data_IF_836410184526
#
_entry.id   IF_836410184526
#
_cell.length_a   1.000
_cell.length_b   1.000
_cell.length_c   1.000
_cell.angle_alpha   90.00
_cell.angle_beta   90.00
_cell.angle_gamma   90.00
#
_symmetry.space_group_name_H-M   'P 1'
#
loop_
_entity.id
_entity.type
_entity.pdbx_description
1 polymer ?
#
# COMPACT_ATOMS: atom_id res chain seq x y z
N UNK A 1 13.66 -13.47 -10.33
CA UNK A 1 13.83 -13.05 -8.67
C UNK A 1 13.03 -12.62 -8.47
N UNK A 2 12.77 -12.48 -7.15
CA UNK A 2 11.67 -12.32 -6.10
C UNK A 2 11.39 -10.87 -6.37
N UNK A 3 10.22 -10.93 -6.18
CA UNK A 3 10.03 -9.00 -6.45
C UNK A 3 9.93 -9.07 -4.87
N UNK A 4 10.48 -8.37 -3.78
CA UNK A 4 9.85 -7.54 -2.41
C UNK A 4 9.31 -7.02 -2.34
N UNK A 5 8.35 -7.19 -1.47
CA UNK A 5 7.44 -5.96 -1.91
C UNK A 5 7.80 -4.61 -0.87
N UNK A 6 7.53 -3.23 -1.64
CA UNK A 6 7.98 -2.09 -0.30
C UNK A 6 6.57 -1.70 0.29
N UNK A 7 5.59 -2.63 0.37
CA UNK A 7 4.43 -2.93 0.85
C UNK A 7 4.52 -3.08 2.24
N UNK A 8 4.23 -2.55 3.53
CA UNK A 8 4.42 -2.83 4.83
C UNK A 8 4.17 -4.18 5.84
N UNK A 9 2.56 -4.64 4.61
CA UNK A 9 2.38 -5.76 5.32
C UNK A 9 2.22 -6.66 4.14
N UNK A 10 2.82 -6.94 3.58
CA UNK A 10 2.99 -7.99 2.54
C UNK A 10 4.43 -8.34 2.49
N UNK A 11 4.78 -9.57 1.97
CA UNK A 11 6.52 -9.95 1.78
C UNK A 11 6.86 -10.20 0.18
N UNK A 12 6.12 -10.39 -0.78
CA UNK A 12 5.88 -10.61 -1.77
C UNK A 12 4.63 -10.20 -2.84
N UNK A 13 4.78 -9.73 -3.46
CA UNK A 13 3.66 -9.66 -4.65
C UNK A 13 3.27 -9.99 -5.74
N UNK A 14 2.19 -10.95 -6.48
CA UNK A 14 1.56 -11.48 -7.24
C UNK A 14 0.90 -11.02 -8.39
N UNK A 15 1.29 -10.82 -9.76
CA UNK A 15 0.07 -9.84 -10.09
C UNK A 15 0.18 -11.01 -11.22
N UNK A 16 -0.81 -11.75 -11.72
CA UNK A 16 -1.05 -12.45 -12.91
C UNK A 16 -2.15 -11.51 -13.96
N UNK A 17 -2.29 -10.52 -13.33
CA UNK A 17 -2.96 -9.33 -14.68
C UNK A 17 -2.08 -7.82 -14.49
N UNK A 18 -1.93 -7.54 -15.83
CA UNK A 18 -1.56 -5.95 -15.70
C UNK A 18 -2.78 -5.25 -15.89
N UNK A 19 -3.21 -4.04 -15.71
CA UNK A 19 -4.48 -2.78 -16.10
C UNK A 19 -5.48 -3.15 -15.41
N UNK A 20 -6.22 -2.16 -15.16
CA UNK A 20 -7.93 -2.07 -15.18
C UNK A 20 -8.66 -1.09 -15.65
N UNK A 21 -10.23 -0.53 -15.84
CA UNK A 21 -10.67 0.08 -16.18
C UNK A 21 -10.72 1.18 -14.80
N UNK A 22 -10.39 2.57 -15.31
CA UNK A 22 -11.26 3.85 -14.67
C UNK A 22 -12.54 4.02 -14.41
N UNK A 23 -13.05 3.38 -13.39
CA UNK A 23 -14.37 3.44 -12.55
C UNK A 23 -14.75 4.47 -11.40
N UNK A 24 -14.17 5.30 -10.47
CA UNK A 24 -14.13 6.13 -9.63
C UNK A 24 -12.89 7.08 -9.49
N UNK A 25 -13.40 8.13 -8.96
CA UNK A 25 -12.81 9.33 -8.45
C UNK A 25 -11.54 8.40 -8.32
N UNK A 26 -11.03 7.64 -7.50
CA UNK A 26 -9.81 7.24 -6.85
C UNK A 26 -8.79 6.74 -8.43
N UNK A 27 -9.59 6.58 -9.75
CA UNK A 27 -8.66 6.50 -10.66
C UNK A 27 -7.87 7.27 -11.00
N UNK A 28 -7.97 8.54 -10.50
CA UNK A 28 -7.88 9.96 -10.98
C UNK A 28 -6.19 9.86 -11.25
N UNK A 29 -5.57 9.66 -9.64
CA UNK A 29 -4.22 9.83 -9.64
C UNK A 29 -3.55 8.26 -9.22
N UNK A 30 -3.90 6.96 -10.09
CA UNK A 30 -3.42 5.76 -10.25
C UNK A 30 -2.11 5.41 -10.16
N UNK A 31 -1.66 4.71 -8.75
CA UNK A 31 -0.09 4.59 -8.82
C UNK A 31 -0.06 3.82 -9.76
N UNK A 32 -0.50 3.08 -10.31
CA UNK A 32 -0.89 1.69 -10.53
C UNK A 32 -0.46 1.48 -12.36
N UNK A 33 -0.94 2.89 -12.87
CA UNK A 33 -1.32 3.04 -14.09
C UNK A 33 0.15 4.11 -14.41
N UNK A 34 0.44 5.21 -13.45
CA UNK A 34 1.76 5.65 -13.41
C UNK A 34 3.25 4.75 -13.44
N UNK A 35 3.43 3.52 -12.79
CA UNK A 35 3.77 2.55 -12.52
C UNK A 35 3.79 1.94 -13.54
N UNK A 36 2.98 1.05 -14.61
CA UNK A 36 2.87 0.54 -15.70
C UNK A 36 3.17 1.41 -17.00
N UNK A 37 3.16 2.57 -16.85
CA UNK A 37 3.74 3.87 -18.04
C UNK A 37 5.42 3.41 -17.96
N UNK A 38 5.76 3.48 -16.72
CA UNK A 38 7.07 3.09 -16.29
C UNK A 38 7.96 2.07 -16.86
N UNK A 39 7.43 0.84 -16.25
CA UNK A 39 7.54 -0.48 -17.02
C UNK A 39 7.49 -0.83 -18.42
N UNK A 40 6.68 -0.43 -18.92
CA UNK A 40 6.58 0.15 -20.48
C UNK A 40 7.81 0.19 -21.14
N UNK A 41 7.82 1.42 -20.39
CA UNK A 41 9.52 2.51 -21.04
C UNK A 41 10.65 1.57 -20.80
N UNK A 42 10.95 0.69 -19.58
CA UNK A 42 11.95 -0.01 -19.37
C UNK A 42 12.00 -1.61 -20.15
N UNK A 43 10.93 -1.83 -20.96
CA UNK A 43 10.39 -2.66 -21.58
C UNK A 43 10.53 -4.15 -21.13
N UNK A 44 9.37 -3.97 -20.36
CA UNK A 44 8.77 -5.00 -19.16
C UNK A 44 8.39 -5.78 -19.82
N UNK A 45 8.38 -7.04 -20.56
CA UNK A 45 7.23 -8.00 -21.03
C UNK A 45 6.00 -7.79 -20.84
N UNK A 46 5.20 -7.89 -19.76
CA UNK A 46 4.01 -8.14 -18.97
C UNK A 46 3.08 -6.40 -19.20
N UNK A 47 3.69 -5.58 -19.36
CA UNK A 47 3.67 -4.11 -19.97
C UNK A 47 3.74 -3.60 -20.98
N UNK A 48 4.21 -4.55 -21.97
CA UNK A 48 4.26 -4.27 -23.31
C UNK A 48 2.66 -3.59 -23.59
N UNK A 49 1.47 -3.54 -23.25
CA UNK A 49 0.27 -3.28 -23.70
C UNK A 49 0.17 -2.13 -22.09
N UNK A 50 1.12 -1.54 -21.72
CA UNK A 50 1.00 -0.38 -21.05
C UNK A 50 -0.06 -0.47 -19.68
N UNK A 51 -1.28 0.23 -19.48
CA UNK A 51 -1.98 -0.53 -18.31
C UNK A 51 -2.97 -0.93 -19.19
N UNK A 52 -3.54 -1.62 -20.17
CA UNK A 52 -4.19 -2.34 -20.65
C UNK A 52 -4.61 -3.45 -19.61
N UNK A 53 -5.56 -3.74 -19.80
CA UNK A 53 -6.09 -5.35 -19.22
C UNK A 53 -5.28 -5.87 -19.53
N UNK A 54 -4.72 -7.15 -19.28
CA UNK A 54 -3.98 -8.18 -19.48
C UNK A 54 -3.95 -9.64 -18.53
N UNK A 55 -4.36 -10.08 -19.08
CA UNK A 55 -4.15 -11.53 -18.34
C UNK A 55 -2.89 -12.32 -18.93
N UNK A 56 -2.10 -12.84 -17.64
CA UNK A 56 -0.69 -13.36 -17.52
C UNK A 56 -0.75 -14.40 -17.19
N UNK A 57 -0.93 -15.90 -18.42
CA UNK A 57 -1.21 -17.31 -17.96
C UNK A 57 0.16 -17.49 -17.89
N UNK A 58 1.18 -17.60 -18.03
CA UNK A 58 2.59 -17.81 -17.79
C UNK A 58 3.43 -17.42 -16.47
N UNK A 59 2.54 -16.38 -15.92
CA UNK A 59 3.06 -16.60 -14.03
C UNK A 59 1.82 -17.04 -13.27
N UNK A 60 1.03 -17.73 -14.01
CA UNK A 60 0.06 -18.29 -12.93
C UNK A 60 0.46 -19.19 -12.08
N UNK A 61 1.60 -20.02 -12.24
CA UNK A 61 2.70 -20.99 -11.68
C UNK A 61 3.56 -20.17 -10.61
N UNK A 62 3.64 -18.89 -10.33
CA UNK A 62 5.05 -18.28 -10.10
C UNK A 62 4.41 -18.49 -8.77
N UNK A 63 3.82 -18.51 -7.60
CA UNK A 63 3.44 -18.99 -6.18
C UNK A 63 4.04 -20.16 -5.81
N UNK A 64 4.27 -20.98 -7.00
CA UNK A 64 4.63 -22.28 -6.76
C UNK A 64 6.28 -22.90 -6.47
N UNK A 65 6.65 -21.77 -7.06
CA UNK A 65 8.42 -21.42 -7.36
C UNK A 65 8.88 -21.01 -6.01
N UNK A 66 7.60 -20.82 -4.98
CA UNK A 66 8.90 -19.62 -4.00
C UNK A 66 8.45 -20.61 -2.69
N UNK A 67 9.79 -21.63 -2.19
CA UNK A 67 9.89 -22.21 -1.34
C UNK A 67 9.76 -22.07 0.25
N UNK A 68 9.44 -20.51 0.75
CA UNK A 68 9.37 -20.20 2.09
C UNK A 68 8.04 -19.56 2.07
N UNK A 69 7.14 -20.39 2.72
CA UNK A 69 5.55 -19.51 3.49
C UNK A 69 6.08 -18.15 3.81
N UNK A 70 5.05 -17.23 2.94
CA UNK A 70 4.68 -15.57 2.81
C UNK A 70 3.53 -15.41 2.54
N UNK A 71 3.51 -13.87 2.81
CA UNK A 71 2.70 -13.11 2.95
C UNK A 71 2.44 -12.89 1.29
N UNK A 72 1.20 -12.75 0.41
CA UNK A 72 1.48 -12.80 -0.83
C UNK A 72 0.27 -11.58 -1.22
N UNK A 73 0.30 -10.84 -1.11
CA UNK A 73 -0.52 -9.72 -2.52
C UNK A 73 -0.47 -9.95 -3.50
N UNK A 74 -2.06 -10.36 -3.82
CA UNK A 74 -2.14 -10.35 -5.36
C UNK A 74 -3.21 -9.42 -5.42
N UNK A 75 -2.49 -9.13 -7.14
CA UNK A 75 -2.59 -7.95 -8.13
C UNK A 75 -2.74 -6.49 -7.01
N UNK A 76 -1.35 -6.36 -7.28
CA UNK A 76 -1.69 -4.73 -6.40
C UNK A 76 -1.66 -3.83 -7.71
N UNK A 77 -1.31 -4.54 -8.92
CA UNK A 77 -1.29 -3.67 -9.86
C UNK A 77 -2.31 -3.60 -11.20
N UNK A 78 -2.87 -4.58 -11.23
CA UNK A 78 -4.51 -4.76 -11.37
C UNK A 78 -6.10 -5.01 -10.74
N UNK A 79 -6.70 -4.92 -11.19
CA UNK A 79 -7.72 -5.87 -10.34
C UNK A 79 -8.52 -7.05 -10.63
N UNK A 80 -8.46 -8.10 -10.13
CA UNK A 80 -8.65 -9.44 -9.72
C UNK A 80 -10.02 -9.97 -10.43
N UNK A 81 -11.61 -8.75 -10.25
CA UNK A 81 -12.48 -8.93 -10.28
C UNK A 81 -13.19 -7.92 -11.49
N UNK A 82 -12.23 -7.73 -12.20
CA UNK A 82 -12.81 -6.93 -13.18
C UNK A 82 -13.38 -7.11 -14.13
N UNK A 83 -14.69 -6.79 -14.80
CA UNK A 83 -16.00 -7.47 -15.10
C UNK A 83 -15.18 -8.41 -16.96
N UNK A 84 -14.38 -7.59 -17.40
CA UNK A 84 -13.38 -8.06 -18.71
C UNK A 84 -12.60 -9.24 -18.27
N UNK A 85 -12.45 -9.57 -16.93
CA UNK A 85 -11.06 -10.95 -16.80
C UNK A 85 -12.33 -12.46 -17.07
N UNK A 86 -11.89 -13.24 -17.80
CA UNK A 86 -12.53 -14.19 -18.26
C UNK A 86 -12.93 -15.19 -16.92
N UNK A 87 -13.91 -15.80 -16.47
CA UNK A 87 -13.90 -16.44 -14.79
C UNK A 87 -12.85 -17.73 -14.72
N UNK A 88 -12.73 -18.40 -16.19
CA UNK A 88 -11.63 -19.51 -16.19
C UNK A 88 -10.51 -18.85 -15.73
N UNK A 89 -9.99 -17.87 -16.04
CA UNK A 89 -9.19 -16.98 -15.92
C UNK A 89 -8.63 -16.79 -13.77
N UNK A 90 -9.81 -16.35 -13.51
CA UNK A 90 -10.17 -16.44 -11.95
C UNK A 90 -9.93 -17.65 -10.90
N UNK A 91 -10.22 -19.03 -11.80
CA UNK A 91 -10.71 -19.89 -11.65
C UNK A 91 -8.99 -20.86 -11.77
N UNK A 92 -8.41 -19.99 -12.41
CA UNK A 92 -6.55 -20.76 -12.45
C UNK A 92 -6.28 -19.88 -11.16
N UNK A 93 -6.25 -19.07 -11.48
CA UNK A 93 -5.66 -17.91 -10.11
C UNK A 93 -5.98 -18.84 -8.75
N UNK A 94 -7.76 -19.28 -8.82
CA UNK A 94 -7.38 -19.68 -7.60
C UNK A 94 -6.74 -21.15 -6.96
N UNK A 95 -6.89 -21.59 -8.25
CA UNK A 95 -5.89 -23.26 -8.20
C UNK A 95 -4.89 -23.09 -7.98
N UNK A 96 -4.12 -22.20 -8.17
CA UNK A 96 -2.42 -21.72 -8.11
C UNK A 96 -2.73 -21.17 -6.89
N UNK A 97 -3.32 -20.47 -6.48
CA UNK A 97 -3.20 -20.14 -4.66
C UNK A 97 -3.76 -21.15 -3.60
N UNK A 98 -4.53 -22.12 -4.13
CA UNK A 98 -4.85 -23.67 -3.32
C UNK A 98 -3.49 -24.51 -3.22
N UNK A 99 -3.17 -24.59 -4.76
CA UNK A 99 -1.90 -25.67 -4.98
C UNK A 99 -0.68 -24.76 -4.20
N UNK A 100 -0.22 -23.68 -4.20
CA UNK A 100 0.65 -22.86 -3.43
C UNK A 100 0.57 -22.88 -1.81
N UNK A 101 -0.22 -23.59 -1.30
CA UNK A 101 -1.03 -23.66 -0.15
C UNK A 101 -0.01 -23.72 1.37
N UNK A 102 0.99 -23.30 1.00
CA UNK A 102 1.88 -22.85 2.22
C UNK A 102 2.23 -21.64 2.30
N UNK A 103 1.45 -20.54 1.30
CA UNK A 103 1.79 -19.26 1.19
C UNK A 103 0.46 -18.69 2.08
N UNK A 104 0.30 -17.26 2.51
CA UNK A 104 -1.16 -16.70 2.65
C UNK A 104 -1.12 -15.95 1.40
N UNK A 105 -2.18 -15.77 1.00
CA UNK A 105 -1.99 -14.74 -0.28
C UNK A 105 -3.47 -13.77 0.33
N UNK A 106 -3.32 -12.54 -0.03
CA UNK A 106 -4.10 -11.39 0.42
C UNK A 106 -4.85 -10.84 -1.09
N UNK A 107 -6.15 -11.28 -0.99
CA UNK A 107 -6.54 -10.45 -1.97
C UNK A 107 -7.50 -9.96 -1.57
N UNK A 108 -7.35 -8.56 -2.71
CA UNK A 108 -8.49 -7.13 -2.88
C UNK A 108 -9.51 -7.21 -3.30
N UNK A 109 -10.40 -6.52 -2.76
CA UNK A 109 -11.79 -5.99 -3.85
C UNK A 109 -11.73 -4.49 -3.16
N UNK A 110 -12.05 -3.70 -3.87
CA UNK A 110 -12.69 -2.16 -4.13
C UNK A 110 -14.35 -2.33 -3.05
N UNK A 111 -14.21 -1.52 -1.77
CA UNK A 111 -15.58 -1.23 -1.29
C UNK A 111 -16.40 -0.77 -2.08
N UNK A 112 -16.51 0.45 -3.03
CA UNK A 112 -17.21 1.27 -4.08
C UNK A 112 -18.35 -0.40 -4.38
N UNK A 113 -17.73 -1.69 -4.74
CA UNK A 113 -18.48 -2.76 -5.10
C UNK A 113 -18.79 -3.80 -4.04
N UNK A 114 -19.42 -3.55 -3.45
CA UNK A 114 -19.82 -4.33 -1.75
C UNK A 114 -19.89 -5.50 -2.51
N UNK A 115 -20.44 -6.14 -3.77
CA UNK A 115 -20.77 -7.33 -4.47
C UNK A 115 -19.79 -7.92 -4.34
N UNK A 116 -18.90 -7.54 -4.79
CA UNK A 116 -17.02 -8.29 -4.71
C UNK A 116 -16.62 -8.28 -3.68
N UNK A 117 -17.35 -7.88 -2.90
CA UNK A 117 -16.72 -8.82 -1.36
C UNK A 117 -17.20 -10.50 -1.29
N UNK A 118 -18.17 -10.55 -2.03
CA UNK A 118 -19.13 -12.05 -2.20
C UNK A 118 -17.83 -13.22 -3.01
N UNK A 119 -17.27 -11.97 -3.98
CA UNK A 119 -16.35 -12.88 -4.74
C UNK A 119 -15.13 -13.12 -3.91
N UNK A 120 -14.74 -12.01 -3.28
CA UNK A 120 -13.65 -12.72 -2.09
C UNK A 120 -13.75 -13.70 -1.39
N UNK A 121 -14.86 -13.65 -0.85
CA UNK A 121 -15.41 -14.80 0.25
C UNK A 121 -15.42 -16.56 -0.21
N UNK A 122 -15.52 -15.91 -2.01
CA UNK A 122 -15.30 -17.18 -3.02
C UNK A 122 -14.21 -18.40 -2.76
N UNK A 123 -12.99 -17.08 -2.74
CA UNK A 123 -11.63 -17.36 -3.16
C UNK A 123 -10.97 -18.77 -2.74
N UNK A 124 -11.34 -19.14 -1.42
CA UNK A 124 -11.05 -19.71 -0.38
C UNK A 124 -10.07 -19.63 -0.25
N UNK A 125 -8.84 -18.14 -0.22
CA UNK A 125 -7.62 -17.53 0.14
C UNK A 125 -7.86 -17.43 1.61
N UNK A 126 -6.57 -17.97 1.88
CA UNK A 126 -6.39 -18.07 3.92
C UNK A 126 -7.11 -16.93 4.59
N UNK A 127 -6.39 -15.52 3.71
CA UNK A 127 -6.63 -14.50 4.18
C UNK A 127 -7.00 -13.04 3.18
N UNK A 128 -8.55 -12.78 3.68
CA UNK A 128 -9.46 -11.92 2.88
C UNK A 128 -9.30 -10.79 3.78
N UNK A 129 -9.03 -9.29 2.47
CA UNK A 129 -8.63 -8.20 3.30
C UNK A 129 -9.36 -7.09 2.65
N UNK A 130 -9.88 -6.05 2.89
CA UNK A 130 -10.54 -5.23 2.51
C UNK A 130 -9.59 -3.83 2.56
N UNK A 131 -9.14 -3.27 1.50
CA UNK A 131 -8.18 -1.85 1.44
C UNK A 131 -8.83 -1.12 0.75
N UNK A 132 -9.57 -0.37 1.97
CA UNK A 132 -10.66 0.57 1.40
C UNK A 132 -9.20 2.02 1.27
N UNK A 133 -8.50 1.62 -0.04
CA UNK A 133 -7.75 2.78 0.12
C UNK A 133 -7.32 3.13 -1.56
N UNK A 134 -7.47 4.57 -2.02
CA UNK A 134 -7.42 6.14 -1.28
C UNK A 134 -9.10 6.11 -0.62
N UNK A 135 -9.49 6.17 0.40
CA UNK A 135 -10.49 7.17 0.49
C UNK A 135 -10.96 8.44 0.49
N UNK A 136 -12.01 8.55 -0.60
CA UNK A 136 -12.56 9.82 -0.76
C UNK A 136 -13.80 10.12 -1.16
N UNK A 137 -14.87 9.06 -0.10
CA UNK A 137 -15.73 9.25 -0.02
C UNK A 137 -16.22 8.78 1.76
N UNK A 138 -17.29 9.05 2.39
CA UNK A 138 -18.03 7.44 3.28
C UNK A 138 -17.74 6.27 2.67
N UNK A 139 -17.47 5.25 3.58
CA UNK A 139 -17.74 4.01 3.27
C UNK A 139 -19.11 3.57 4.48
N UNK A 140 -20.39 2.94 4.08
CA UNK A 140 -21.64 2.74 4.92
C UNK A 140 -21.81 1.38 4.67
N UNK A 141 -22.00 0.68 5.86
CA UNK A 141 -22.74 -0.87 5.81
C UNK A 141 -22.29 -1.65 5.08
N UNK A 142 -20.71 -1.42 5.75
CA UNK A 142 -19.71 -2.70 5.10
C UNK A 142 -20.25 -3.88 5.65
N UNK A 143 -20.36 -5.16 4.90
CA UNK A 143 -20.45 -6.63 5.08
C UNK A 143 -19.51 -7.38 5.73
N UNK A 144 -18.73 -6.98 6.59
CA UNK A 144 -17.54 -7.44 7.28
C UNK A 144 -17.98 -9.45 7.44
N UNK A 145 -19.13 -9.95 7.67
CA UNK A 145 -18.84 -10.97 7.37
C UNK A 145 -17.83 -12.01 6.61
N UNK A 146 -17.10 -12.78 6.96
CA UNK A 146 -16.07 -13.66 6.31
C UNK A 146 -14.95 -12.41 5.43
N UNK A 147 -14.67 -11.60 6.31
CA UNK A 147 -13.49 -10.72 6.15
C UNK A 147 -12.64 -10.79 7.37
N UNK A 148 -11.39 -11.26 7.05
CA UNK A 148 -10.43 -11.33 8.10
C UNK A 148 -9.65 -10.02 8.46
N UNK A 149 -9.73 -8.75 7.71
CA UNK A 149 -8.51 -7.90 8.00
C UNK A 149 -9.05 -7.00 7.01
N UNK A 150 -9.10 -5.35 7.29
CA UNK A 150 -9.30 -4.39 7.33
C UNK A 150 -8.51 -3.25 7.10
N UNK A 151 -8.37 -2.78 5.67
CA UNK A 151 -7.03 -1.56 5.79
C UNK A 151 -7.35 -0.37 5.23
N UNK A 152 -7.39 1.35 6.44
CA UNK A 152 -7.84 2.25 5.22
C UNK A 152 -6.74 3.57 5.25
N UNK A 153 -6.98 4.31 4.68
CA UNK A 153 -5.88 5.29 4.13
C UNK A 153 -6.34 6.41 2.87
N UNK A 154 -5.81 7.40 3.41
CA UNK A 154 -5.98 8.61 2.11
C UNK A 154 -5.07 8.12 0.92
N UNK A 155 -5.08 9.18 0.02
CA UNK A 155 -4.39 9.18 -1.23
C UNK A 155 -3.14 9.77 -1.24
N UNK A 156 -2.01 9.05 -2.10
CA UNK A 156 -0.80 9.02 -2.11
C UNK A 156 -0.13 9.91 -3.11
N UNK A 157 0.57 10.76 -3.42
CA UNK A 157 1.65 11.26 -4.64
C UNK A 157 0.98 12.65 -5.07
N UNK A 158 1.26 12.98 -6.07
CA UNK A 158 0.99 13.88 -7.10
C UNK A 158 -0.52 13.82 -6.79
N UNK A 159 -1.33 15.78 -6.66
CA UNK A 159 -2.33 15.75 -6.44
C UNK A 159 -3.70 15.18 -5.72
N UNK A 160 -2.83 14.30 -4.89
CA UNK A 160 -3.30 13.43 -3.59
C UNK A 160 -4.36 14.58 -2.93
N UNK A 161 -5.95 14.16 -3.06
CA UNK A 161 -6.94 14.77 -2.44
C UNK A 161 -7.16 14.63 -0.78
N UNK A 162 -7.40 15.49 -0.08
CA UNK A 162 -7.56 15.37 1.58
C UNK A 162 -8.64 14.35 2.03
N UNK A 163 -8.24 13.27 2.76
CA UNK A 163 -9.18 12.46 3.49
C UNK A 163 -10.13 13.40 4.63
N UNK A 164 -11.40 13.53 4.53
CA UNK A 164 -11.86 13.39 6.46
C UNK A 164 -12.04 12.91 6.74
N UNK A 165 -11.38 13.08 8.30
CA UNK A 165 -11.38 12.35 9.37
C UNK A 165 -12.51 11.33 9.46
N UNK A 166 -13.97 11.96 9.48
CA UNK A 166 -14.76 11.37 9.66
C UNK A 166 -15.15 9.73 9.21
N UNK A 167 -14.49 10.09 7.65
CA UNK A 167 -15.00 8.69 6.55
C UNK A 167 -13.70 7.32 7.55
N UNK A 168 -12.67 7.83 7.78
CA UNK A 168 -12.01 6.42 8.17
C UNK A 168 -12.33 6.38 9.96
N UNK A 169 -12.56 7.38 10.58
CA UNK A 169 -13.27 7.15 12.35
C UNK A 169 -14.45 6.30 11.74
N UNK A 170 -15.70 6.58 10.61
CA UNK A 170 -16.53 5.38 10.44
C UNK A 170 -16.11 3.81 10.32
N UNK A 171 -15.23 3.76 9.60
CA UNK A 171 -14.89 2.52 9.35
C UNK A 171 -14.25 1.91 9.72
N UNK A 172 -13.06 2.13 10.84
CA UNK A 172 -12.76 1.84 12.44
C UNK A 172 -13.80 1.27 12.97
N UNK A 173 -14.88 2.34 13.32
CA UNK A 173 -15.95 2.06 14.55
C UNK A 173 -16.79 0.74 13.63
N UNK A 174 -16.86 0.84 12.52
CA UNK A 174 -17.61 -0.50 12.27
C UNK A 174 -16.45 -1.59 11.99
N UNK A 175 -15.35 -1.84 11.98
CA UNK A 175 -14.51 -2.81 11.94
C UNK A 175 -14.23 -3.22 13.71
N UNK A 176 -14.56 -2.27 14.54
CA UNK A 176 -14.79 -2.67 15.77
C UNK A 176 -15.85 -3.47 16.35
N UNK A 177 -16.87 -3.09 15.84
CA UNK A 177 -18.80 -3.58 15.88
C UNK A 177 -18.92 -4.71 15.45
N UNK A 178 -17.91 -4.73 14.69
CA UNK A 178 -17.73 -6.79 13.72
C UNK A 178 -16.51 -7.16 14.10
N UNK A 179 -15.78 -6.59 14.89
CA UNK A 179 -14.67 -7.68 15.80
C UNK A 179 -13.88 -7.81 14.70
N UNK A 180 -13.61 -6.96 13.87
CA UNK A 180 -12.52 -7.27 12.36
C UNK A 180 -11.58 -6.35 13.07
N UNK A 181 -10.03 -7.26 12.82
CA UNK A 181 -8.88 -5.72 12.79
C UNK A 181 -8.80 -4.92 11.69
N UNK A 182 -8.41 -3.75 12.22
CA UNK A 182 -8.06 -2.45 11.76
C UNK A 182 -6.74 -2.45 11.69
N UNK A 183 -6.36 -1.86 10.21
CA UNK A 183 -5.15 -0.82 10.22
C UNK A 183 -5.02 0.42 9.37
N UNK A 184 -5.17 1.48 9.89
CA UNK A 184 -4.45 2.85 9.62
C UNK A 184 -3.71 2.76 9.12
N UNK A 185 -3.44 2.98 7.45
CA UNK A 185 -2.05 2.99 7.00
C UNK A 185 -1.30 4.27 7.38
N UNK A 186 -2.34 5.52 6.55
CA UNK A 186 -1.68 7.17 6.50
C UNK A 186 -2.84 7.92 6.84
N UNK A 187 -2.72 9.14 6.49
CA UNK A 187 -3.51 10.16 6.31
C UNK A 187 -3.55 10.80 4.88
N UNK A 188 -2.66 10.47 4.08
CA UNK A 188 -1.94 10.63 2.40
C UNK A 188 -1.45 11.48 2.30
N UNK A 189 -1.70 12.17 1.04
CA UNK A 189 -0.60 13.46 1.09
C UNK A 189 0.19 13.30 -0.15
N UNK A 190 0.90 14.22 -0.42
CA UNK A 190 2.26 14.30 -1.69
C UNK A 190 3.42 14.01 -0.58
N UNK A 191 3.60 14.51 0.69
CA UNK A 191 4.60 13.56 1.42
C UNK A 191 4.12 12.88 2.70
N UNK A 192 3.76 12.07 1.89
CA UNK A 192 3.16 10.80 2.88
C UNK A 192 3.33 10.40 4.69
N UNK A 193 4.93 10.70 4.64
CA UNK A 193 4.91 10.56 6.13
C UNK A 193 5.26 11.50 6.93
N UNK A 194 4.89 13.01 6.33
CA UNK A 194 4.62 13.77 7.31
C UNK A 194 3.37 13.85 7.78
N UNK A 195 2.41 13.87 6.79
CA UNK A 195 0.37 13.88 7.69
C UNK A 195 0.26 12.25 8.63
N UNK A 196 1.71 11.50 9.01
CA UNK A 196 1.57 10.63 9.87
C UNK A 196 0.53 9.26 9.78
N UNK A 197 0.27 8.75 10.38
CA UNK A 197 -0.54 7.55 10.66
C UNK A 197 -1.52 7.14 12.09
N UNK A 198 -1.42 8.52 12.62
CA UNK A 198 -2.30 8.70 14.10
C UNK A 198 -3.63 9.10 13.81
N UNK A 199 -4.43 8.29 13.98
CA UNK A 199 -6.22 8.11 14.35
C UNK A 199 -6.77 8.78 15.72
N UNK A 200 -7.03 10.01 15.99
CA UNK A 200 -6.95 10.30 17.21
C UNK A 200 -6.13 10.19 18.21
N UNK A 201 -4.89 10.39 17.48
CA UNK A 201 -4.07 10.23 19.18
C UNK A 201 -3.56 9.19 18.83
N UNK A 202 -3.82 7.95 18.60
CA UNK A 202 -3.29 6.52 18.49
C UNK A 202 -2.76 5.62 16.74
N UNK A 203 -2.44 5.10 17.04
CA UNK A 203 -2.14 3.90 16.35
C UNK A 203 -2.85 2.73 16.20
N UNK A 204 -3.67 3.14 15.07
CA UNK A 204 -4.06 1.70 14.50
C UNK A 204 -3.63 0.60 13.93
N UNK A 205 -2.62 -0.34 14.44
CA UNK A 205 -2.45 -1.09 13.83
C UNK A 205 -2.21 -3.16 13.77
N UNK A 206 -3.51 -3.36 13.81
CA UNK A 206 -4.22 -4.34 14.26
C UNK A 206 -3.78 -5.28 12.87
N UNK A 207 -3.59 -6.35 13.27
CA UNK A 207 -2.84 -7.67 12.30
C UNK A 207 -3.79 -8.67 12.63
N UNK A 208 -4.44 -9.38 11.79
CA UNK A 208 -4.98 -11.11 12.32
C UNK A 208 -4.65 -11.80 12.86
N UNK A 209 -4.50 -12.36 14.19
CA UNK A 209 -4.10 -13.04 15.05
C UNK A 209 -3.62 -14.51 14.37
N UNK A 210 -4.42 -15.04 13.18
CA UNK A 210 -4.02 -16.72 12.49
C UNK A 210 -2.70 -16.29 11.65
N UNK A 211 -2.21 -14.92 11.31
CA UNK A 211 -1.57 -15.17 10.52
C UNK A 211 -0.04 -14.11 11.31
N UNK A 212 -0.10 -14.31 12.40
CA UNK A 212 0.75 -13.31 12.99
C UNK A 212 2.58 -13.39 12.29
N UNK A 213 3.15 -12.64 12.00
CA UNK A 213 3.85 -11.58 12.84
C UNK A 213 3.62 -9.96 12.55
N UNK A 214 3.57 -8.92 13.57
CA UNK A 214 3.81 -7.42 13.01
C UNK A 214 4.17 -7.29 11.80
N UNK A 215 4.41 -6.03 10.91
CA UNK A 215 5.44 -5.86 10.47
C UNK A 215 6.19 -5.21 11.54
N UNK A 216 7.77 -5.16 11.68
CA UNK A 216 8.87 -4.88 12.04
C UNK A 216 8.52 -3.56 13.10
N UNK A 217 8.15 -3.76 14.38
CA UNK A 217 8.07 -2.59 15.33
C UNK A 217 9.85 -2.23 14.92
N UNK A 218 9.89 -0.82 14.42
CA UNK A 218 11.14 0.15 14.23
C UNK A 218 11.13 0.90 15.01
N UNK A 219 9.67 0.93 16.32
CA UNK A 219 9.38 2.05 16.87
C UNK A 219 9.18 1.95 18.45
N UNK A 220 10.55 1.18 19.60
CA UNK A 220 10.26 1.24 21.21
C UNK A 220 11.40 1.44 21.35
N UNK A 221 12.16 2.35 21.62
CA UNK A 221 12.84 2.60 22.57
C UNK A 221 12.73 4.07 23.31
N UNK A 222 11.58 3.56 24.53
CA UNK A 222 11.43 4.54 25.34
C UNK A 222 12.13 4.38 25.98
N UNK A 223 12.82 5.46 26.64
CA UNK A 223 13.56 5.56 27.54
C UNK A 223 13.37 6.78 28.85
N UNK A 224 12.92 6.39 29.78
CA UNK A 224 12.02 7.16 30.90
C UNK A 224 12.49 8.14 31.38
N UNK A 225 11.58 9.35 31.79
CA UNK A 225 11.16 10.14 32.38
C UNK A 225 11.83 10.34 33.45
N UNK A 226 12.49 11.25 34.24
CA UNK A 226 13.37 12.11 35.59
C UNK A 226 13.91 11.46 36.21
N UNK A 227 15.33 12.23 36.71
CA UNK A 227 15.29 12.60 37.79
C UNK A 227 16.56 14.11 37.96
N UNK A 228 16.03 14.80 37.97
CA UNK A 228 16.30 16.32 38.74
C UNK A 228 17.41 16.36 39.58
N UNK A 229 18.78 17.31 39.57
CA UNK A 229 19.84 17.66 40.52
C UNK A 229 21.33 16.67 40.76
N UNK A 230 22.03 17.70 40.34
CA UNK A 230 23.31 17.76 40.59
C UNK A 230 24.41 18.14 39.97
N UNK A 231 24.68 19.60 39.81
CA UNK A 231 26.14 20.25 40.18
C UNK A 231 27.57 20.50 39.17
N UNK A 232 27.62 21.32 39.16
CA UNK A 232 28.99 21.92 38.53
C UNK A 232 30.02 21.21 38.42
N UNK A 233 30.73 21.92 37.26
CA UNK A 233 31.94 22.04 36.88
C UNK A 233 31.94 22.09 35.38
N UNK A 234 32.98 23.55 34.79
CA UNK A 234 33.76 24.32 34.25
C UNK A 234 34.89 23.81 33.27
N UNK A 235 35.00 24.75 31.93
CA UNK A 235 36.08 25.12 31.39
C UNK A 235 36.56 23.84 30.58
N UNK A 236 36.39 24.07 29.23
CA UNK A 236 37.77 24.71 28.35
C UNK A 236 37.76 24.04 26.83
N UNK A 237 37.94 25.35 26.44
CA UNK A 237 38.25 25.48 24.56
C UNK A 237 37.60 24.70 23.10
N UNK A 238 36.86 25.24 22.93
CA UNK A 238 37.57 25.27 21.20
C UNK A 238 36.72 27.13 20.85
N UNK A 239 38.16 27.86 19.95
CA UNK A 239 37.53 29.28 19.25
C UNK A 239 37.64 28.91 17.93
N UNK A 240 36.98 29.61 17.33
CA UNK A 240 37.75 30.26 15.65
C UNK A 240 36.76 29.60 14.71
N UNK A 241 35.67 30.28 14.10
CA UNK A 241 35.04 30.76 13.04
C UNK A 241 36.06 30.09 11.70
N UNK A 242 35.19 30.08 10.12
CA UNK A 242 34.34 30.85 9.81
C UNK A 242 33.53 30.26 8.32
N UNK A 243 32.19 31.30 8.39
CA UNK A 243 31.27 31.15 7.52
C UNK A 243 31.45 31.19 6.22
N UNK A 244 30.97 30.39 5.05
CA UNK A 244 30.84 31.12 3.77
C UNK A 244 29.57 31.39 3.27
N UNK A 245 29.64 32.39 2.63
CA UNK A 245 28.37 33.51 1.77
C UNK A 245 28.80 33.42 0.48
N UNK A 246 28.01 32.84 -0.17
CA UNK A 246 27.93 33.14 -2.15
C UNK A 246 26.96 34.16 -2.59
N UNK A 247 27.41 34.61 -3.22
CA UNK A 247 27.06 36.08 -4.34
C UNK A 247 26.64 35.57 -5.28
N UNK A 248 25.61 36.87 -5.89
CA UNK A 248 24.82 36.28 -7.30
C UNK A 248 25.86 36.31 -8.47
N UNK A 249 24.81 35.55 -9.59
CA UNK A 249 24.95 35.43 -11.18
C UNK A 249 24.45 36.81 -11.97
N UNK A 250 25.48 36.64 -13.08
CA UNK A 250 25.16 37.52 -13.98
C UNK A 250 25.10 37.12 -15.06
N UNK A 251 24.25 37.27 -16.15
CA UNK A 251 24.07 36.69 -17.70
C UNK A 251 25.31 37.45 -17.87
N UNK A 252 25.13 36.43 -19.67
CA UNK A 252 25.61 37.61 -20.65
C UNK A 252 25.26 36.49 -22.21
N UNK A 253 25.30 37.20 -22.92
CA UNK A 253 24.56 36.94 -24.17
C UNK A 253 25.31 37.21 -25.33
N UNK A 254 25.29 36.37 -26.45
CA UNK A 254 25.45 36.28 -28.21
C UNK A 254 27.18 36.38 -28.10
N UNK A 255 27.49 35.77 -29.55
CA UNK A 255 27.21 35.60 -30.99
C UNK A 255 29.04 35.16 -31.60
N UNK A 256 29.19 35.12 -32.94
CA UNK A 256 28.69 34.16 -33.60
C UNK A 256 30.05 33.39 -34.61
N UNK A 257 29.86 32.36 -35.58
CA UNK A 257 30.87 32.42 -36.81
C UNK A 257 31.18 30.84 -36.10
N UNK A 258 31.05 29.72 -37.56
CA UNK A 258 31.13 29.90 -38.81
C UNK A 258 29.89 28.67 -39.94
#
# INVERSE_FOLDING_TARGET
MMAKSSIEWTESTWNPLTGCTKISPGCKNCYAERMARRLKAMGQPNYRNGFQLTCHEHVLERPMTWKKPQMVFVNSMSDLFHEAVPSEFILKAFRAMKMAHWHTFQVLTNGDYTYRIDHLRGTGAKLRFLSLEPLLGPVHDIRFSGIDWVIAGGESGPGARPMAPAWVVEVRDQCVAAKVPFFFKQWGGFHKKRAGRLLEGQAWDEVPTKFGKRPRDTATELVPEDRSERTDGCSKHCQSVPRITAGPRTRSSARPHE
#
